data_IF_341711011496
#
_entry.id   IF_341711011496
#
_cell.length_a   1.000
_cell.length_b   1.000
_cell.length_c   1.000
_cell.angle_alpha   90.00
_cell.angle_beta   90.00
_cell.angle_gamma   90.00
#
_symmetry.space_group_name_H-M   'P 1'
#
loop_
_entity.id
_entity.type
_entity.pdbx_description
1 polymer ?
#
# COMPACT_ATOMS: atom_id res chain seq x y z
N UNK A 1 45.76 -37.86 -13.70
CA UNK A 1 46.07 -39.28 -15.17
C UNK A 1 45.84 -40.77 -14.81
N UNK A 2 46.33 -40.94 -13.23
CA UNK A 2 46.18 -42.20 -12.88
C UNK A 2 44.65 -42.94 -13.05
N UNK A 3 43.65 -42.18 -12.50
CA UNK A 3 42.35 -42.36 -12.84
C UNK A 3 41.83 -42.73 -14.18
N UNK A 4 42.57 -41.59 -15.64
CA UNK A 4 42.49 -42.16 -16.71
C UNK A 4 42.90 -43.48 -17.17
N UNK A 5 44.09 -43.59 -16.72
CA UNK A 5 44.56 -44.92 -17.09
C UNK A 5 43.88 -46.29 -16.44
N UNK A 6 43.43 -46.15 -15.40
CA UNK A 6 43.21 -47.03 -15.01
C UNK A 6 41.49 -47.68 -15.31
N UNK A 7 40.81 -46.53 -15.72
CA UNK A 7 39.14 -46.25 -15.91
C UNK A 7 38.98 -46.96 -17.53
N UNK A 8 40.15 -46.53 -18.30
CA UNK A 8 40.61 -46.54 -19.58
C UNK A 8 39.38 -46.30 -20.51
N UNK A 9 38.90 -44.59 -19.75
CA UNK A 9 37.48 -44.17 -20.71
C UNK A 9 38.52 -42.33 -20.57
N UNK A 10 37.56 -41.60 -21.52
CA UNK A 10 38.04 -39.93 -21.24
C UNK A 10 37.41 -39.76 -19.97
N UNK A 11 37.67 -38.84 -19.17
CA UNK A 11 37.54 -37.99 -17.79
C UNK A 11 37.82 -36.87 -18.39
N UNK A 12 36.36 -35.62 -17.69
CA UNK A 12 36.91 -34.49 -17.58
C UNK A 12 37.18 -34.05 -15.90
N UNK A 13 38.21 -32.91 -16.01
CA UNK A 13 38.60 -32.24 -14.80
C UNK A 13 38.32 -31.01 -14.80
N UNK A 14 38.33 -30.41 -13.55
CA UNK A 14 38.56 -28.85 -13.78
C UNK A 14 39.28 -28.25 -12.53
N UNK A 15 40.62 -28.16 -13.52
CA UNK A 15 42.26 -27.91 -12.82
C UNK A 15 42.18 -26.38 -13.29
N UNK A 16 43.02 -25.55 -11.93
CA UNK A 16 43.61 -24.19 -11.71
C UNK A 16 45.00 -24.55 -11.67
N UNK A 17 45.24 -24.02 -12.98
CA UNK A 17 46.77 -24.03 -13.51
C UNK A 17 47.28 -22.19 -13.35
N UNK A 18 48.61 -21.74 -12.87
CA UNK A 18 49.43 -20.75 -12.96
C UNK A 18 49.73 -20.65 -13.93
N UNK A 19 48.87 -19.69 -15.20
CA UNK A 19 49.97 -19.27 -16.31
C UNK A 19 50.72 -17.19 -16.21
N UNK A 20 51.32 -17.38 -16.84
CA UNK A 20 52.41 -16.14 -17.04
C UNK A 20 51.57 -14.97 -16.57
N UNK A 21 50.16 -15.04 -16.77
CA UNK A 21 49.24 -13.50 -16.47
C UNK A 21 48.27 -13.56 -15.50
N UNK A 22 48.51 -14.94 -14.48
CA UNK A 22 47.85 -15.23 -13.46
C UNK A 22 47.20 -16.57 -13.24
N UNK A 23 46.14 -16.63 -12.17
CA UNK A 23 45.74 -18.16 -12.10
C UNK A 23 44.64 -18.75 -13.31
N UNK A 24 44.43 -19.48 -13.91
CA UNK A 24 43.56 -20.29 -15.22
C UNK A 24 42.86 -21.23 -15.10
N UNK A 25 41.60 -20.91 -15.07
CA UNK A 25 40.77 -22.47 -14.61
C UNK A 25 40.30 -23.48 -15.81
N UNK A 26 40.70 -24.77 -16.24
CA UNK A 26 40.88 -24.81 -17.18
C UNK A 26 40.05 -26.03 -17.16
N UNK A 27 39.33 -26.14 -18.20
CA UNK A 27 38.31 -27.84 -18.26
C UNK A 27 38.66 -28.84 -18.79
N UNK A 28 39.24 -29.55 -18.82
CA UNK A 28 40.34 -30.42 -19.08
C UNK A 28 39.98 -31.87 -19.59
N UNK A 29 39.48 -32.68 -20.37
CA UNK A 29 39.57 -33.96 -21.31
C UNK A 29 40.65 -34.76 -21.23
N UNK A 30 40.57 -35.60 -20.40
CA UNK A 30 42.46 -36.34 -20.49
C UNK A 30 41.29 -38.19 -20.98
N UNK A 31 42.11 -38.27 -22.07
CA UNK A 31 41.99 -39.19 -22.68
C UNK A 31 42.69 -40.91 -22.85
N UNK A 32 42.70 -42.19 -22.48
CA UNK A 32 43.91 -42.66 -22.57
C UNK A 32 44.22 -43.07 -24.10
N UNK A 33 45.95 -43.21 -24.24
CA UNK A 33 46.17 -43.44 -25.29
C UNK A 33 46.89 -45.05 -25.36
N UNK A 34 45.95 -45.72 -26.19
CA UNK A 34 45.84 -47.24 -26.29
C UNK A 34 47.17 -48.14 -27.78
N UNK A 35 47.40 -48.89 -26.98
CA UNK A 35 48.19 -49.36 -28.25
C UNK A 35 47.60 -50.32 -28.94
N UNK A 36 47.91 -51.21 -30.20
CA UNK A 36 47.76 -51.82 -31.26
C UNK A 36 46.97 -52.83 -31.03
N UNK A 37 47.44 -53.26 -29.47
CA UNK A 37 46.43 -54.20 -28.71
C UNK A 37 45.01 -54.07 -28.09
N UNK A 38 44.65 -52.73 -28.38
CA UNK A 38 43.89 -52.11 -27.45
C UNK A 38 43.77 -52.45 -25.72
N UNK A 39 44.95 -52.80 -25.52
CA UNK A 39 44.84 -53.11 -24.02
C UNK A 39 46.21 -52.34 -23.31
N UNK A 40 46.97 -52.07 -23.79
CA UNK A 40 48.13 -51.51 -23.01
C UNK A 40 47.57 -49.80 -23.29
N UNK A 41 47.73 -49.14 -21.71
CA UNK A 41 48.07 -47.73 -21.88
C UNK A 41 49.24 -47.26 -22.19
N UNK A 42 49.21 -46.58 -22.89
CA UNK A 42 50.75 -45.77 -23.06
C UNK A 42 50.90 -44.55 -22.79
N UNK A 43 50.27 -44.04 -22.31
CA UNK A 43 49.90 -42.73 -22.02
C UNK A 43 48.34 -41.72 -21.99
N UNK A 44 48.58 -40.38 -21.58
CA UNK A 44 47.25 -40.20 -21.98
C UNK A 44 47.85 -38.64 -23.01
N UNK A 45 46.19 -38.12 -23.15
CA UNK A 45 46.69 -37.16 -24.16
C UNK A 45 44.95 -36.37 -23.13
N UNK A 46 45.11 -34.55 -23.15
CA UNK A 46 44.34 -33.80 -22.89
C UNK A 46 44.16 -32.86 -23.52
N UNK A 47 43.08 -32.64 -23.26
CA UNK A 47 42.57 -30.72 -24.15
C UNK A 47 42.02 -30.05 -23.32
N UNK A 48 42.25 -29.06 -22.39
CA UNK A 48 42.11 -27.85 -22.31
C UNK A 48 41.28 -26.86 -22.49
N UNK A 49 40.52 -26.64 -22.24
CA UNK A 49 39.45 -25.27 -22.79
C UNK A 49 39.59 -24.39 -21.38
N UNK A 50 40.48 -23.28 -21.53
CA UNK A 50 40.12 -21.77 -20.20
C UNK A 50 38.77 -21.52 -20.22
N UNK A 51 38.18 -21.80 -19.45
CA UNK A 51 36.63 -21.05 -18.67
C UNK A 51 36.74 -19.96 -17.83
N UNK A 52 38.32 -19.75 -17.61
CA UNK A 52 38.48 -18.42 -16.35
C UNK A 52 37.40 -17.12 -16.53
N UNK A 53 37.29 -16.78 -17.83
CA UNK A 53 36.34 -15.65 -17.89
C UNK A 53 34.94 -15.99 -17.78
N UNK A 54 34.17 -16.98 -18.16
CA UNK A 54 32.78 -17.65 -17.76
C UNK A 54 32.93 -18.03 -16.55
N UNK A 55 33.42 -18.84 -15.76
CA UNK A 55 33.58 -18.57 -14.17
C UNK A 55 33.39 -17.34 -13.45
N UNK A 56 34.70 -16.46 -13.91
CA UNK A 56 34.50 -14.95 -13.32
C UNK A 56 33.04 -14.08 -13.24
N UNK A 57 32.49 -14.55 -14.74
CA UNK A 57 31.14 -13.55 -14.97
C UNK A 57 30.35 -14.76 -14.24
N UNK A 58 30.11 -15.85 -14.59
CA UNK A 58 29.36 -16.24 -13.62
C UNK A 58 29.90 -15.84 -12.14
N UNK A 59 30.31 -15.96 -11.57
CA UNK A 59 30.28 -15.28 -10.23
C UNK A 59 29.90 -14.07 -9.91
N UNK A 60 30.39 -13.01 -10.87
CA UNK A 60 30.10 -11.70 -10.73
C UNK A 60 28.33 -11.23 -10.89
N UNK A 61 27.83 -12.23 -11.75
CA UNK A 61 26.41 -12.54 -11.53
C UNK A 61 25.92 -12.70 -10.28
N UNK A 62 26.29 -13.72 -10.36
CA UNK A 62 25.72 -14.49 -8.87
C UNK A 62 25.57 -13.18 -7.37
N UNK A 63 26.86 -12.82 -7.24
CA UNK A 63 27.01 -11.61 -6.45
C UNK A 63 26.37 -10.53 -6.65
N UNK A 64 26.36 -9.76 -7.71
CA UNK A 64 24.95 -8.70 -8.25
C UNK A 64 23.30 -9.07 -7.89
N UNK A 65 23.32 -10.37 -8.06
CA UNK A 65 21.95 -10.81 -7.84
C UNK A 65 21.66 -11.12 -6.28
N UNK A 66 22.59 -11.50 -5.56
CA UNK A 66 22.75 -11.24 -4.10
C UNK A 66 22.74 -10.28 -3.59
N UNK A 67 23.23 -9.67 -4.00
CA UNK A 67 23.46 -7.83 -3.76
C UNK A 67 22.24 -6.36 -3.92
N UNK A 68 21.19 -7.28 -4.87
CA UNK A 68 19.94 -6.78 -4.86
C UNK A 68 18.83 -6.62 -3.56
N UNK A 69 18.40 -5.06 -3.44
CA UNK A 69 17.44 -5.50 -2.48
C UNK A 69 16.33 -5.64 -2.54
N UNK A 70 16.24 -6.06 -3.94
CA UNK A 70 14.79 -6.94 -4.08
C UNK A 70 14.79 -8.41 -4.19
N UNK A 71 13.86 -9.15 -3.70
CA UNK A 71 13.71 -10.21 -3.57
C UNK A 71 13.69 -10.77 -5.58
N UNK A 72 14.32 -11.54 -5.52
CA UNK A 72 14.29 -12.18 -7.08
C UNK A 72 13.96 -13.63 -7.48
N UNK A 73 13.29 -14.19 -8.30
CA UNK A 73 13.11 -15.48 -8.60
C UNK A 73 13.28 -15.86 -10.18
N UNK A 74 14.20 -16.58 -10.63
CA UNK A 74 14.22 -17.23 -12.06
C UNK A 74 13.14 -18.40 -12.25
N UNK A 75 12.58 -18.58 -13.40
CA UNK A 75 12.09 -20.03 -13.90
C UNK A 75 12.11 -20.10 -15.61
N UNK A 76 12.18 -21.17 -15.96
CA UNK A 76 12.41 -21.58 -17.01
C UNK A 76 10.92 -21.29 -17.83
N UNK A 77 10.99 -22.13 -19.06
CA UNK A 77 9.80 -21.99 -19.91
C UNK A 77 8.76 -23.17 -19.93
N UNK A 78 9.53 -24.14 -18.93
CA UNK A 78 8.40 -25.09 -18.25
C UNK A 78 8.01 -24.49 -16.89
N UNK A 79 7.56 -23.52 -16.44
CA UNK A 79 7.11 -22.97 -15.23
C UNK A 79 7.84 -23.85 -14.18
N UNK A 80 9.21 -24.16 -14.29
CA UNK A 80 10.34 -24.38 -13.49
C UNK A 80 11.30 -23.39 -12.42
N UNK A 81 11.05 -23.22 -11.58
CA UNK A 81 12.22 -22.30 -10.49
C UNK A 81 13.85 -22.80 -10.15
N UNK A 82 14.35 -21.95 -11.33
CA UNK A 82 15.41 -22.52 -11.63
C UNK A 82 16.89 -21.63 -10.29
N UNK A 83 16.47 -20.67 -10.02
CA UNK A 83 17.19 -19.69 -8.74
C UNK A 83 16.41 -18.42 -8.22
N UNK A 84 16.75 -18.00 -6.64
CA UNK A 84 16.26 -16.99 -5.81
C UNK A 84 17.38 -16.71 -5.41
N UNK A 85 17.18 -15.57 -4.99
CA UNK A 85 17.97 -14.28 -4.03
C UNK A 85 17.94 -14.63 -2.75
N UNK A 86 19.09 -14.05 -1.90
CA UNK A 86 19.00 -14.20 -0.48
C UNK A 86 17.76 -13.06 -0.04
N UNK A 87 17.51 -11.98 -0.44
CA UNK A 87 15.73 -11.16 -0.52
C UNK A 87 14.85 -11.90 -0.41
N UNK A 88 14.64 -12.86 -1.63
CA UNK A 88 13.51 -13.65 -1.44
C UNK A 88 13.20 -14.90 -0.12
N UNK A 89 14.49 -15.43 0.35
CA UNK A 89 14.25 -16.21 1.11
C UNK A 89 13.96 -15.22 2.38
N UNK A 90 14.91 -13.88 2.44
CA UNK A 90 14.20 -13.20 3.56
C UNK A 90 12.33 -12.27 3.68
N UNK A 91 12.50 -11.83 2.63
CA UNK A 91 10.85 -11.87 2.31
C UNK A 91 9.43 -12.92 2.83
N UNK A 92 10.11 -14.22 2.09
CA UNK A 92 8.91 -15.40 2.06
C UNK A 92 9.49 -16.34 3.02
N UNK A 93 10.60 -16.19 3.92
CA UNK A 93 11.17 -16.90 4.76
C UNK A 93 11.30 -18.26 4.61
N UNK A 94 11.54 -18.72 3.44
CA UNK A 94 11.92 -20.12 2.76
C UNK A 94 13.10 -19.99 2.01
N UNK A 95 14.14 -20.88 2.62
CA UNK A 95 15.48 -21.14 1.91
C UNK A 95 15.27 -21.77 0.11
N UNK A 96 15.90 -20.89 -0.42
CA UNK A 96 15.82 -21.42 -1.65
C UNK A 96 15.98 -22.58 -2.26
N UNK A 97 16.56 -23.62 -1.48
CA UNK A 97 16.61 -25.31 -2.11
C UNK A 97 15.19 -25.55 -2.04
N UNK A 98 14.12 -25.10 -0.90
CA UNK A 98 12.68 -25.20 -1.06
C UNK A 98 12.02 -25.46 -1.86
N UNK A 99 12.38 -23.95 -2.87
CA UNK A 99 11.75 -23.72 -3.93
C UNK A 99 12.30 -24.22 -5.35
N UNK A 100 13.55 -24.05 -5.46
CA UNK A 100 14.10 -25.19 -6.56
C UNK A 100 13.12 -26.23 -7.28
N UNK A 101 12.95 -26.39 -8.49
CA UNK A 101 12.49 -27.02 -9.32
C UNK A 101 11.09 -27.52 -9.24
N UNK A 102 10.47 -26.61 -7.91
CA UNK A 102 8.83 -26.26 -8.11
C UNK A 102 8.23 -25.44 -9.42
N UNK A 103 7.36 -25.47 -9.68
CA UNK A 103 6.25 -25.07 -10.54
C UNK A 103 5.85 -23.41 -10.27
N UNK A 104 6.10 -22.66 -11.21
CA UNK A 104 5.96 -20.72 -10.17
C UNK A 104 4.38 -20.96 -10.31
N UNK A 105 3.32 -21.21 -11.11
CA UNK A 105 2.33 -20.29 -10.96
C UNK A 105 1.62 -21.31 -9.74
N UNK A 106 1.88 -22.63 -9.35
CA UNK A 106 2.18 -23.45 -7.86
C UNK A 106 1.82 -22.73 -6.70
N UNK A 107 3.50 -22.49 -6.89
CA UNK A 107 4.26 -21.88 -5.70
C UNK A 107 3.83 -20.17 -5.34
N UNK A 108 3.03 -19.67 -6.71
CA UNK A 108 3.01 -18.15 -6.42
C UNK A 108 1.45 -18.02 -5.99
N UNK A 109 0.79 -19.44 -6.17
CA UNK A 109 -0.96 -18.83 -5.92
C UNK A 109 -1.01 -18.77 -4.24
N UNK A 110 0.42 -20.22 -3.83
CA UNK A 110 -0.26 -20.10 -2.50
C UNK A 110 0.86 -19.07 -1.49
N UNK A 111 1.32 -18.51 -2.28
CA UNK A 111 2.48 -17.31 -1.41
C UNK A 111 1.99 -16.05 -1.00
N UNK A 112 0.66 -15.85 -1.05
CA UNK A 112 0.17 -14.22 -0.67
C UNK A 112 -1.47 -14.84 -0.94
N UNK A 113 -1.80 -13.66 0.25
CA UNK A 113 -3.05 -13.37 0.43
C UNK A 113 -4.15 -13.89 -0.76
N UNK A 114 -5.05 -14.19 -0.34
CA UNK A 114 -6.40 -13.71 -1.95
C UNK A 114 -6.38 -12.37 -2.50
N UNK A 115 -5.79 -11.50 -1.92
CA UNK A 115 -6.08 -9.84 -2.64
C UNK A 115 -5.25 -9.22 -2.64
N UNK A 116 -4.90 -9.51 -4.81
CA UNK A 116 -3.93 -9.02 -5.29
C UNK A 116 -4.77 -7.68 -5.89
N UNK A 117 -4.43 -6.66 -5.87
CA UNK A 117 -4.90 -5.49 -5.99
C UNK A 117 -3.58 -5.06 -7.19
N UNK A 118 -4.02 -4.10 -8.41
CA UNK A 118 -3.84 -3.65 -9.46
C UNK A 118 -3.08 -1.89 -9.01
N UNK A 119 -1.87 -1.58 -9.12
CA UNK A 119 -1.50 -0.67 -8.57
C UNK A 119 -1.81 0.69 -9.72
N UNK A 120 -1.35 2.26 -9.28
CA UNK A 120 -1.75 2.84 -10.40
C UNK A 120 -1.00 2.67 -11.53
N UNK A 121 0.13 2.50 -11.46
CA UNK A 121 1.39 2.11 -12.96
C UNK A 121 0.97 0.63 -13.25
N UNK A 122 -0.05 0.09 -12.77
CA UNK A 122 -0.57 -1.53 -13.77
C UNK A 122 0.10 -2.29 -13.60
N UNK A 123 1.07 -2.41 -12.28
CA UNK A 123 1.85 -3.48 -11.34
C UNK A 123 1.06 -4.26 -10.82
N UNK A 124 1.34 -5.72 -10.29
CA UNK A 124 0.55 -6.68 -9.57
C UNK A 124 0.50 -6.24 -8.14
N UNK A 125 0.26 -5.97 -6.87
CA UNK A 125 0.32 -5.46 -5.13
C UNK A 125 -0.15 -6.86 -4.62
N UNK A 126 0.47 -7.53 -3.73
CA UNK A 126 0.20 -8.46 -3.13
C UNK A 126 0.33 -8.10 -1.66
N UNK A 127 -0.15 -9.22 -0.41
CA UNK A 127 0.52 -8.69 0.68
C UNK A 127 1.02 -10.11 0.90
N UNK A 128 1.86 -10.56 1.60
CA UNK A 128 2.70 -11.71 2.09
C UNK A 128 2.64 -12.08 3.67
N UNK A 129 1.59 -12.75 4.04
CA UNK A 129 1.16 -12.75 5.68
C UNK A 129 2.37 -13.63 5.86
N UNK A 130 2.50 -13.25 7.52
CA UNK A 130 3.75 -13.67 8.52
C UNK A 130 2.93 -14.44 9.32
N UNK A 131 3.64 -15.12 10.34
CA UNK A 131 3.42 -15.84 11.64
C UNK A 131 3.21 -14.53 12.58
N UNK A 132 4.52 -13.76 12.32
CA UNK A 132 4.54 -13.03 12.96
C UNK A 132 3.48 -11.61 13.29
N UNK A 133 2.36 -11.29 12.50
CA UNK A 133 1.64 -10.68 11.70
C UNK A 133 2.14 -9.41 11.18
N UNK A 134 3.03 -9.43 10.74
CA UNK A 134 3.99 -8.13 10.08
C UNK A 134 3.99 -8.54 8.34
N UNK A 135 2.89 -8.81 7.65
CA UNK A 135 3.09 -8.76 6.40
C UNK A 135 3.65 -7.52 5.77
N UNK A 136 3.97 -7.92 4.75
CA UNK A 136 4.77 -7.53 3.99
C UNK A 136 4.00 -6.70 2.36
N UNK A 137 3.89 -5.72 1.91
CA UNK A 137 3.18 -5.51 0.65
C UNK A 137 4.37 -5.32 -0.36
N UNK A 138 4.35 -6.13 -1.17
CA UNK A 138 5.25 -6.56 -2.42
C UNK A 138 4.40 -6.06 -3.77
N UNK A 139 4.74 -5.24 -4.91
CA UNK A 139 4.62 -5.12 -5.65
C UNK A 139 5.80 -6.21 -6.63
N UNK A 140 5.29 -6.26 -7.26
CA UNK A 140 5.67 -7.93 -8.51
C UNK A 140 5.63 -7.44 -10.22
N UNK A 141 6.81 -7.84 -10.35
CA UNK A 141 7.30 -7.25 -11.60
C UNK A 141 7.86 -8.61 -12.56
N UNK A 142 6.97 -8.99 -13.32
CA UNK A 142 7.55 -10.34 -14.12
C UNK A 142 7.97 -9.54 -15.68
N UNK A 143 9.26 -10.27 -15.89
CA UNK A 143 9.64 -9.86 -17.04
C UNK A 143 10.27 -11.34 -18.01
N UNK A 144 10.34 -11.26 -19.31
CA UNK A 144 10.86 -12.47 -20.13
C UNK A 144 12.87 -12.34 -20.53
N UNK A 145 13.18 -13.36 -19.79
CA UNK A 145 14.41 -13.37 -19.91
C UNK A 145 14.28 -14.08 -21.45
N UNK A 146 15.44 -13.76 -22.06
CA UNK A 146 15.60 -13.76 -23.82
C UNK A 146 17.02 -14.61 -23.91
N UNK A 147 17.31 -15.45 -24.60
CA UNK A 147 18.34 -16.15 -25.24
C UNK A 147 18.89 -15.44 -25.92
N UNK A 148 20.41 -15.99 -26.64
CA UNK A 148 21.75 -15.38 -27.38
C UNK A 148 20.60 -15.02 -29.11
N UNK A 149 19.42 -16.05 -29.12
CA UNK A 149 19.01 -15.59 -30.61
C UNK A 149 17.62 -14.84 -30.41
N UNK A 150 17.42 -14.59 -29.14
CA UNK A 150 16.07 -13.85 -29.15
C UNK A 150 14.94 -14.87 -28.91
N UNK A 151 15.04 -15.87 -28.31
CA UNK A 151 14.15 -16.69 -27.65
C UNK A 151 14.07 -16.57 -26.36
N UNK A 152 12.94 -17.02 -25.88
CA UNK A 152 11.85 -16.85 -24.58
C UNK A 152 13.01 -18.51 -23.80
N UNK A 153 13.75 -17.95 -23.17
CA UNK A 153 15.10 -19.16 -22.20
C UNK A 153 13.92 -18.90 -21.02
N UNK A 154 13.34 -17.99 -20.47
CA UNK A 154 12.78 -17.72 -19.10
C UNK A 154 12.25 -16.86 -18.66
N UNK A 155 11.67 -16.63 -17.33
CA UNK A 155 10.96 -15.53 -16.55
C UNK A 155 11.50 -15.27 -15.62
N UNK A 156 11.74 -13.67 -15.21
CA UNK A 156 12.11 -13.10 -13.65
C UNK A 156 11.11 -12.21 -13.38
N UNK A 157 10.97 -12.68 -11.85
CA UNK A 157 10.37 -12.11 -11.19
C UNK A 157 10.77 -11.15 -10.15
N UNK A 158 10.49 -9.93 -9.84
CA UNK A 158 11.03 -9.53 -8.99
C UNK A 158 9.57 -8.80 -8.11
N UNK A 159 10.58 -8.54 -6.53
CA UNK A 159 9.38 -8.14 -6.05
C UNK A 159 10.09 -7.23 -4.85
N UNK A 160 9.59 -6.03 -4.90
CA UNK A 160 9.76 -4.97 -4.32
C UNK A 160 8.82 -4.78 -3.03
N UNK A 161 9.69 -4.81 -1.90
CA UNK A 161 8.49 -4.17 -0.76
C UNK A 161 8.29 -2.99 -1.06
N UNK A 162 7.53 -2.17 -0.99
CA UNK A 162 6.40 -1.09 -0.70
C UNK A 162 5.76 -0.76 0.83
N UNK A 163 5.92 -1.67 1.35
CA UNK A 163 5.20 -1.72 2.46
C UNK A 163 5.55 -0.09 3.73
N UNK A 164 6.43 0.37 3.56
CA UNK A 164 6.88 1.92 4.37
C UNK A 164 6.35 2.72 3.42
N UNK A 165 5.92 2.68 1.85
CA UNK A 165 5.29 3.51 0.98
C UNK A 165 4.30 4.03 1.52
N UNK A 166 3.97 2.71 1.17
CA UNK A 166 2.36 2.63 1.15
C UNK A 166 1.66 2.91 3.01
N UNK A 167 2.30 2.51 3.75
CA UNK A 167 2.07 3.43 4.88
C UNK A 167 2.26 4.73 5.40
N UNK A 168 3.20 5.51 4.79
CA UNK A 168 3.43 7.25 4.33
C UNK A 168 2.32 7.34 3.33
N UNK A 169 1.92 6.76 2.73
CA UNK A 169 0.76 7.35 1.74
C UNK A 169 -0.48 7.11 2.27
N UNK A 170 -0.76 6.59 3.01
CA UNK A 170 -1.92 6.33 3.70
C UNK A 170 -2.16 7.34 5.04
N UNK A 171 -0.53 7.76 5.64
CA UNK A 171 -0.76 8.75 6.84
C UNK A 171 -0.70 10.18 6.13
N UNK A 172 -0.14 10.16 4.78
CA UNK A 172 -0.41 11.44 4.01
C UNK A 172 -1.92 11.53 3.87
N UNK A 173 -2.31 10.66 3.09
CA UNK A 173 -3.56 10.89 2.89
C UNK A 173 -4.37 10.89 3.62
N UNK A 174 -4.64 10.37 5.16
CA UNK A 174 -4.96 10.57 6.03
C UNK A 174 -4.84 11.46 6.92
N UNK A 175 -3.50 12.44 7.11
CA UNK A 175 -3.15 13.55 7.49
C UNK A 175 -4.15 14.58 6.38
N UNK A 176 -3.81 14.49 5.26
CA UNK A 176 -4.55 15.35 4.50
C UNK A 176 -5.69 14.95 3.99
N UNK A 177 -6.45 14.51 4.48
CA UNK A 177 -7.91 14.83 4.07
C UNK A 177 -9.17 14.51 6.06
N UNK A 178 -8.05 14.80 7.11
CA UNK A 178 -8.82 14.69 8.27
C UNK A 178 -8.43 15.97 8.75
N UNK A 179 -9.40 16.85 10.31
CA UNK A 179 -9.26 17.85 10.66
C UNK A 179 -8.13 17.11 12.19
N UNK A 180 -6.49 17.78 12.21
CA UNK A 180 -6.29 16.70 13.25
C UNK A 180 -6.57 17.07 14.55
N UNK A 181 -7.26 17.95 15.00
CA UNK A 181 -7.99 17.83 16.31
C UNK A 181 -9.06 17.04 16.62
N UNK A 182 -10.24 16.88 15.58
CA UNK A 182 -11.31 16.15 16.22
C UNK A 182 -11.23 15.27 15.09
N UNK A 183 -10.25 14.38 14.18
CA UNK A 183 -10.31 13.63 13.34
C UNK A 183 -11.80 13.49 12.29
N UNK A 184 -12.49 14.24 12.35
CA UNK A 184 -13.03 14.25 11.28
C UNK A 184 -12.69 14.36 9.75
N UNK A 185 -13.58 14.62 8.90
CA UNK A 185 -13.01 15.32 7.42
C UNK A 185 -12.90 16.63 7.61
N UNK A 186 -11.82 16.76 6.86
CA UNK A 186 -11.40 18.36 6.31
C UNK A 186 -12.37 18.52 5.41
N UNK A 187 -12.11 20.35 5.32
CA UNK A 187 -12.64 20.84 4.20
C UNK A 187 -12.29 20.47 3.23
N UNK A 188 -11.10 19.84 2.92
CA UNK A 188 -10.59 19.69 1.66
C UNK A 188 -11.02 17.83 0.78
N UNK A 189 -10.97 17.56 2.12
CA UNK A 189 -11.68 16.10 1.73
C UNK A 189 -13.14 16.36 1.43
N UNK A 190 -14.18 17.14 1.88
CA UNK A 190 -15.62 17.79 1.89
C UNK A 190 -15.39 17.74 0.24
N UNK A 191 -14.95 18.69 -0.20
CA UNK A 191 -15.03 19.19 -1.92
C UNK A 191 -14.54 17.91 -2.56
N UNK A 192 -13.23 17.07 -1.98
CA UNK A 192 -13.45 15.78 -3.19
C UNK A 192 -14.25 14.60 -3.02
N UNK A 193 -15.44 14.54 -1.63
CA UNK A 193 -15.86 13.47 -1.77
C UNK A 193 -17.29 14.19 -2.34
N UNK A 194 -17.68 15.26 -2.39
CA UNK A 194 -18.67 15.97 -2.95
C UNK A 194 -18.87 15.72 -4.39
N UNK A 195 -17.47 16.14 -4.82
CA UNK A 195 -16.63 15.71 -6.47
C UNK A 195 -16.97 14.49 -7.03
N UNK A 196 -16.52 13.06 -6.36
CA UNK A 196 -16.43 11.90 -6.49
C UNK A 196 -18.35 11.44 -6.48
N UNK A 197 -18.90 11.93 -6.16
CA UNK A 197 -20.13 11.69 -5.81
C UNK A 197 -21.30 12.27 -6.53
N UNK A 198 -20.89 13.16 -7.53
CA UNK A 198 -21.32 13.77 -8.57
C UNK A 198 -22.46 13.14 -9.30
N UNK A 199 -23.42 12.77 -9.04
CA UNK A 199 -24.44 11.59 -10.19
C UNK A 199 -25.83 12.11 -9.30
N UNK A 200 -26.77 11.42 -10.21
CA UNK A 200 -27.93 11.68 -9.68
C UNK A 200 -28.59 11.31 -8.46
N UNK A 201 -28.22 11.68 -7.61
CA UNK A 201 -28.49 11.80 -6.20
C UNK A 201 -28.76 13.00 -5.23
N UNK A 202 -30.18 13.30 -4.52
CA UNK A 202 -30.34 14.52 -3.77
C UNK A 202 -29.34 14.39 -2.61
N UNK A 203 -28.70 16.06 -2.43
CA UNK A 203 -27.72 15.97 -1.26
C UNK A 203 -28.81 17.07 0.14
N UNK A 204 -28.19 16.46 0.97
CA UNK A 204 -28.66 16.95 2.22
C UNK A 204 -27.54 17.98 3.06
N UNK A 205 -27.67 18.78 3.48
CA UNK A 205 -26.33 19.55 3.86
C UNK A 205 -27.42 20.02 4.99
N UNK A 206 -26.38 20.27 6.23
CA UNK A 206 -26.50 20.52 7.70
C UNK A 206 -25.02 21.26 8.04
N UNK A 207 -25.70 22.54 8.18
CA UNK A 207 -23.81 23.53 8.16
C UNK A 207 -24.41 23.78 10.38
N UNK A 208 -23.02 23.86 10.82
CA UNK A 208 -23.47 23.77 12.03
C UNK A 208 -22.32 24.96 12.54
N UNK A 209 -22.67 25.38 13.79
CA UNK A 209 -21.45 26.36 14.05
C UNK A 209 -21.71 26.74 15.46
N UNK A 210 -20.61 26.32 16.35
CA UNK A 210 -20.62 26.42 17.76
C UNK A 210 -20.94 27.94 18.41
N UNK A 211 -21.90 27.99 19.28
CA UNK A 211 -22.40 29.58 19.85
C UNK A 211 -21.77 29.83 20.75
N UNK A 212 -21.31 31.30 20.85
CA UNK A 212 -20.53 32.14 21.20
C UNK A 212 -19.10 31.16 21.26
N UNK A 213 -18.62 30.31 20.68
CA UNK A 213 -17.36 29.47 21.08
C UNK A 213 -15.89 30.48 21.15
N UNK A 214 -15.97 31.84 20.67
CA UNK A 214 -15.30 32.68 21.22
C UNK A 214 -14.74 32.65 22.66
N UNK A 215 -16.53 33.07 23.39
CA UNK A 215 -16.27 33.52 24.60
C UNK A 215 -15.95 32.15 25.47
N UNK A 216 -15.88 31.04 24.74
CA UNK A 216 -15.16 29.82 25.74
C UNK A 216 -13.73 29.69 25.68
N UNK A 217 -13.37 30.27 24.29
CA UNK A 217 -11.74 30.15 24.57
C UNK A 217 -11.15 31.29 25.38
N UNK A 218 -12.10 32.75 25.70
CA UNK A 218 -11.46 33.73 26.11
C UNK A 218 -11.83 33.72 27.54
N UNK A 219 -12.46 32.71 28.02
CA UNK A 219 -13.17 32.60 29.27
C UNK A 219 -12.14 31.14 29.68
N UNK A 220 -12.18 29.88 29.38
CA UNK A 220 -11.44 28.61 30.07
C UNK A 220 -10.26 28.33 29.39
N UNK A 221 -9.79 29.12 28.42
CA UNK A 221 -8.65 29.17 27.54
C UNK A 221 -8.92 27.45 26.25
N UNK A 222 -8.10 27.86 25.91
CA UNK A 222 -8.08 27.39 24.13
C UNK A 222 -7.97 25.66 24.58
N UNK A 223 -7.56 24.71 25.89
CA UNK A 223 -7.42 23.43 25.86
C UNK A 223 -8.84 23.34 26.51
N UNK A 224 -9.08 24.47 26.81
CA UNK A 224 -11.04 23.97 27.23
C UNK A 224 -12.00 23.89 25.33
N UNK A 225 -11.05 24.26 25.08
CA UNK A 225 -12.17 24.86 23.49
C UNK A 225 -11.73 24.12 22.70
N UNK A 226 -10.56 23.15 22.60
CA UNK A 226 -10.15 22.17 21.96
C UNK A 226 -10.99 20.67 22.23
N UNK A 227 -11.33 20.75 23.88
CA UNK A 227 -11.78 19.86 24.46
C UNK A 227 -13.45 19.73 23.76
N UNK A 228 -13.86 20.99 23.63
CA UNK A 228 -15.75 21.29 23.28
C UNK A 228 -15.53 20.66 21.66
N UNK A 229 -14.33 21.13 20.70
CA UNK A 229 -14.71 20.87 19.42
C UNK A 229 -14.56 19.16 19.56
N UNK A 230 -13.45 18.92 20.15
CA UNK A 230 -13.44 17.19 20.15
C UNK A 230 -14.70 16.21 20.27
N UNK A 231 -15.69 16.89 21.32
CA UNK A 231 -16.70 16.32 22.09
C UNK A 231 -18.03 16.87 20.79
N UNK A 232 -17.90 17.74 20.26
CA UNK A 232 -19.05 17.87 19.48
C UNK A 232 -18.96 17.01 18.11
N UNK A 233 -17.39 17.17 17.76
CA UNK A 233 -17.50 15.61 16.84
C UNK A 233 -17.56 14.57 17.04
N UNK A 234 -17.36 14.02 18.52
CA UNK A 234 -18.12 12.06 18.87
C UNK A 234 -19.41 12.38 19.11
N UNK A 235 -20.43 13.85 19.18
CA UNK A 235 -21.35 13.77 19.29
C UNK A 235 -21.77 13.24 17.60
N UNK A 236 -21.53 14.19 16.86
CA UNK A 236 -21.74 14.03 15.71
C UNK A 236 -21.32 12.46 14.92
N UNK A 237 -20.42 11.97 15.15
CA UNK A 237 -19.96 10.83 14.69
C UNK A 237 -21.14 9.84 15.12
N UNK A 238 -21.90 9.82 15.96
CA UNK A 238 -22.71 9.13 17.34
C UNK A 238 -24.02 9.38 16.38
N UNK A 239 -24.18 10.50 15.88
CA UNK A 239 -26.06 10.80 15.60
C UNK A 239 -25.70 10.00 14.03
N UNK A 240 -24.43 10.66 13.46
CA UNK A 240 -24.72 10.56 11.65
C UNK A 240 -23.72 9.49 11.24
N UNK A 241 -23.23 8.46 11.89
CA UNK A 241 -22.60 7.32 11.46
C UNK A 241 -22.53 7.26 10.22
N UNK A 242 -23.39 7.13 9.16
CA UNK A 242 -23.86 6.52 7.85
C UNK A 242 -23.36 7.95 7.10
N UNK A 243 -23.63 9.05 7.60
CA UNK A 243 -23.45 10.55 6.70
C UNK A 243 -21.77 10.35 6.60
N UNK A 244 -21.30 11.76 5.59
CA UNK A 244 -20.26 12.29 5.51
C UNK A 244 -20.29 13.17 6.55
N UNK A 245 -19.39 13.66 7.33
CA UNK A 245 -19.15 14.60 8.73
C UNK A 245 -17.65 15.11 8.46
N UNK A 246 -17.78 16.75 8.58
CA UNK A 246 -16.44 17.13 8.44
C UNK A 246 -16.95 18.53 9.11
N UNK A 247 -15.11 18.64 9.81
CA UNK A 247 -14.93 20.16 10.69
C UNK A 247 -14.51 21.25 9.39
N UNK A 248 -15.19 22.44 8.81
CA UNK A 248 -14.30 23.23 8.18
C UNK A 248 -12.94 24.02 8.05
N UNK A 249 -13.26 24.18 9.50
CA UNK A 249 -12.40 25.15 10.12
C UNK A 249 -12.64 25.75 11.54
N UNK A 250 -12.21 26.35 12.73
CA UNK A 250 -12.71 27.08 13.36
C UNK A 250 -13.93 26.03 14.70
N UNK A 251 -14.90 26.63 14.15
CA UNK A 251 -16.25 25.90 15.22
C UNK A 251 -17.19 25.87 13.97
N UNK A 252 -16.58 25.44 12.64
CA UNK A 252 -17.50 25.40 12.22
C UNK A 252 -18.03 23.63 11.43
N UNK A 253 -18.81 22.92 11.59
CA UNK A 253 -19.17 21.82 10.58
C UNK A 253 -19.83 21.21 9.68
N UNK A 254 -19.67 20.23 8.86
CA UNK A 254 -20.94 19.63 8.06
C UNK A 254 -20.98 18.40 8.08
N UNK A 255 -23.06 18.00 8.06
CA UNK A 255 -23.09 16.93 7.68
C UNK A 255 -23.85 16.87 6.54
N UNK A 256 -23.37 15.82 5.75
CA UNK A 256 -23.65 15.61 4.42
C UNK A 256 -24.15 14.24 3.88
N UNK A 257 -25.19 14.30 3.70
CA UNK A 257 -26.14 12.92 3.51
C UNK A 257 -26.55 13.15 1.72
N UNK A 258 -26.20 11.61 1.33
CA UNK A 258 -26.33 11.74 -0.61
C UNK A 258 -27.40 10.78 -0.54
N UNK A 259 -28.58 10.61 -1.07
CA UNK A 259 -29.31 10.67 -1.36
C UNK A 259 -31.22 11.24 -1.14
N UNK A 260 -31.92 10.28 -1.10
CA UNK A 260 -33.27 10.98 -0.95
C UNK A 260 -33.50 11.25 0.79
N UNK A 261 -33.99 11.93 1.34
CA UNK A 261 -33.70 12.18 3.04
C UNK A 261 -35.19 12.74 3.25
N UNK A 262 -36.00 12.79 3.68
CA UNK A 262 -37.07 13.78 4.00
C UNK A 262 -36.80 14.58 5.14
N UNK A 263 -37.29 15.60 4.73
CA UNK A 263 -36.94 17.05 5.64
C UNK A 263 -37.14 17.20 6.52
N UNK A 264 -38.35 16.48 7.61
CA UNK A 264 -38.60 16.52 8.55
C UNK A 264 -37.64 15.10 9.68
N UNK A 265 -37.25 14.51 8.65
CA UNK A 265 -36.13 13.54 9.66
C UNK A 265 -34.59 14.37 9.93
N UNK A 266 -34.18 15.18 8.99
CA UNK A 266 -33.05 16.17 8.90
C UNK A 266 -33.07 16.76 10.61
N UNK A 267 -34.54 17.29 10.41
CA UNK A 267 -35.31 18.41 11.14
C UNK A 267 -34.94 17.70 12.44
N UNK A 268 -35.73 16.83 12.65
CA UNK A 268 -35.66 15.52 14.13
C UNK A 268 -34.17 15.62 14.35
N UNK A 269 -33.04 14.86 13.56
CA UNK A 269 -31.83 15.03 13.69
C UNK A 269 -31.34 16.04 14.59
N UNK A 270 -31.42 17.19 13.55
CA UNK A 270 -30.87 18.50 14.37
C UNK A 270 -31.34 18.58 15.77
N UNK A 271 -32.28 18.57 16.10
CA UNK A 271 -33.16 18.69 17.21
C UNK A 271 -32.36 17.39 18.39
N UNK A 272 -32.22 16.26 17.80
CA UNK A 272 -31.59 15.40 18.83
C UNK A 272 -29.89 15.88 18.75
N UNK A 273 -29.25 16.59 18.02
CA UNK A 273 -28.04 17.04 17.84
C UNK A 273 -27.60 18.19 18.81
N UNK A 274 -28.67 19.33 18.73
CA UNK A 274 -28.92 20.72 19.41
C UNK A 274 -28.88 20.39 21.24
N UNK A 275 -30.26 19.05 21.35
CA UNK A 275 -30.50 18.60 22.88
C UNK A 275 -28.91 18.44 23.55
N UNK A 276 -28.13 17.29 22.72
CA UNK A 276 -27.12 16.91 23.01
C UNK A 276 -26.08 17.60 23.56
N UNK A 277 -25.88 18.80 22.55
CA UNK A 277 -24.95 19.80 23.09
C UNK A 277 -25.02 20.52 23.73
N UNK A 278 -26.43 20.85 24.50
CA UNK A 278 -26.98 21.57 25.41
C UNK A 278 -26.64 20.74 27.01
N UNK A 279 -26.30 19.58 26.65
CA UNK A 279 -25.72 18.46 27.93
C UNK A 279 -24.06 19.18 28.29
N UNK A 280 -24.64 19.67 30.01
CA UNK A 280 -22.90 19.81 29.87
C UNK A 280 -21.84 18.73 30.47
N UNK A 281 -21.09 18.77 29.87
CA UNK A 281 -19.26 17.84 29.89
C UNK A 281 -18.69 18.39 30.43
N UNK A 282 -17.67 16.96 31.04
CA UNK A 282 -16.72 17.24 31.69
C UNK A 282 -15.48 17.70 30.41
N UNK A 283 -14.84 19.03 30.07
CA UNK A 283 -13.94 19.59 29.32
C UNK A 283 -12.55 20.26 29.87
N UNK A 284 -11.03 19.71 30.45
CA UNK A 284 -10.18 19.71 31.06
C UNK A 284 -10.35 19.93 32.32
N UNK A 285 -10.89 19.28 33.12
CA UNK A 285 -11.65 19.58 34.48
C UNK A 285 -12.99 20.42 34.84
N UNK A 286 -13.46 21.27 33.96
CA UNK A 286 -14.10 22.40 33.76
C UNK A 286 -15.45 21.59 33.17
N UNK A 287 -16.25 21.92 34.45
CA UNK A 287 -18.00 21.22 33.45
C UNK A 287 -18.35 22.71 32.36
N UNK A 288 -18.58 22.73 30.97
CA UNK A 288 -19.20 23.07 30.20
C UNK A 288 -20.53 22.79 29.47
N UNK A 289 -20.96 24.24 29.13
CA UNK A 289 -22.41 23.42 28.64
C UNK A 289 -22.38 24.52 27.38
N UNK A 290 -22.89 24.09 26.09
CA UNK A 290 -22.28 24.89 25.02
C UNK A 290 -23.49 24.79 23.94
N UNK A 291 -24.05 25.70 23.27
CA UNK A 291 -25.61 25.26 22.20
C UNK A 291 -24.39 25.52 20.85
N UNK A 292 -25.16 24.97 19.62
CA UNK A 292 -24.82 24.96 18.46
C UNK A 292 -25.88 25.92 17.52
N UNK A 293 -26.02 26.44 16.37
CA UNK A 293 -27.09 26.88 15.72
C UNK A 293 -26.69 25.93 14.10
N UNK A 294 -27.72 25.05 13.64
CA UNK A 294 -27.60 24.79 12.67
C UNK A 294 -28.31 25.10 11.36
N UNK A 295 -27.75 25.32 10.01
CA UNK A 295 -28.72 25.61 8.76
C UNK A 295 -28.82 24.31 8.39
N UNK A 296 -29.75 24.22 7.45
CA UNK A 296 -30.08 22.63 6.20
C UNK A 296 -30.84 23.24 5.18
N UNK A 297 -29.81 22.76 4.16
CA UNK A 297 -29.96 22.46 2.76
C UNK A 297 -30.17 21.37 2.16
N UNK A 298 -31.48 21.42 1.14
CA UNK A 298 -31.33 20.07 0.28
C UNK A 298 -31.61 20.88 -0.72
N UNK A 299 -30.69 20.02 -1.96
CA UNK A 299 -30.88 20.49 -3.45
C UNK A 299 -31.89 19.09 -3.97
N UNK A 300 -32.77 19.51 -4.33
CA UNK A 300 -33.83 18.75 -5.46
C UNK A 300 -33.14 18.01 -6.84
N UNK A 301 -32.05 18.91 -7.75
CA UNK A 301 -31.59 18.80 -8.30
C UNK A 301 -30.48 17.41 -8.54
N UNK A 302 -30.70 16.58 -10.24
CA UNK A 302 -29.54 15.85 -10.54
C UNK A 302 -27.42 16.10 -10.50
N UNK A 303 -27.69 17.18 -11.08
CA UNK A 303 -26.43 17.91 -10.96
C UNK A 303 -26.48 19.20 -9.58
N UNK A 304 -25.65 19.06 -8.59
CA UNK A 304 -25.94 19.76 -7.46
C UNK A 304 -24.58 20.76 -7.78
N UNK A 305 -24.98 22.24 -7.50
CA UNK A 305 -24.00 23.14 -7.79
C UNK A 305 -24.22 23.33 -6.02
N UNK A 306 -22.54 22.71 -5.26
CA UNK A 306 -22.35 22.52 -3.72
C UNK A 306 -21.97 23.95 -3.18
N UNK A 307 -21.56 24.71 -3.87
CA UNK A 307 -21.19 26.23 -3.42
C UNK A 307 -22.33 26.56 -3.30
N UNK A 308 -23.74 26.82 -4.39
CA UNK A 308 -25.21 27.49 -4.03
C UNK A 308 -25.45 26.47 -2.90
N UNK A 309 -25.43 25.47 -2.45
CA UNK A 309 -26.27 24.22 -1.65
C UNK A 309 -25.70 24.74 -0.55
N UNK A 310 -24.04 24.93 -0.26
CA UNK A 310 -23.65 25.75 0.90
C UNK A 310 -23.97 27.04 1.42
N UNK A 311 -23.90 27.93 0.17
CA UNK A 311 -24.64 29.07 0.60
C UNK A 311 -25.94 29.24 1.11
N UNK A 312 -27.05 28.64 1.11
CA UNK A 312 -28.44 28.20 1.19
C UNK A 312 -28.15 27.43 2.29
N UNK A 313 -27.41 26.75 3.07
CA UNK A 313 -27.45 26.36 4.39
C UNK A 313 -26.51 27.55 5.06
N UNK A 314 -25.60 28.06 4.99
CA UNK A 314 -25.32 29.01 5.46
C UNK A 314 -26.42 30.12 5.75
N UNK A 315 -26.91 30.76 4.53
CA UNK A 315 -28.02 31.49 4.99
C UNK A 315 -28.97 31.56 6.33
N UNK A 316 -29.17 30.07 5.90
CA UNK A 316 -29.99 29.72 7.04
C UNK A 316 -29.66 29.01 8.38
N UNK A 317 -28.33 28.57 8.78
CA UNK A 317 -27.12 29.08 9.65
C UNK A 317 -27.61 31.16 10.23
N UNK A 318 -27.28 31.50 9.40
CA UNK A 318 -27.78 33.12 9.60
C UNK A 318 -28.53 32.97 10.22
N UNK A 319 -29.91 32.88 10.00
CA UNK A 319 -31.33 32.57 9.91
C UNK A 319 -31.71 32.26 11.85
N UNK A 320 -30.69 31.09 11.99
CA UNK A 320 -30.84 30.23 13.30
C UNK A 320 -30.16 31.55 14.22
N UNK A 321 -29.22 31.81 13.72
CA UNK A 321 -28.27 32.91 15.05
C UNK A 321 -29.34 34.04 14.57
N UNK A 322 -29.67 34.42 13.88
CA UNK A 322 -30.36 35.82 14.20
C UNK A 322 -31.64 35.34 15.50
N UNK A 323 -32.35 34.56 15.11
CA UNK A 323 -33.64 34.15 15.66
C UNK A 323 -33.31 33.55 17.25
N UNK A 324 -32.37 34.06 18.30
CA UNK A 324 -32.11 33.79 18.97
C UNK A 324 -31.02 32.46 19.48
N UNK A 325 -30.31 32.09 18.54
CA UNK A 325 -29.56 30.64 18.62
C UNK A 325 -29.91 28.93 19.00
N UNK A 326 -28.94 28.46 19.06
CA UNK A 326 -29.23 27.34 19.90
C UNK A 326 -30.77 26.43 19.51
N UNK A 327 -30.45 26.81 17.81
CA UNK A 327 -31.75 26.41 16.98
C UNK A 327 -31.24 25.78 15.69
N UNK A 328 -31.95 24.79 15.05
CA UNK A 328 -32.12 24.59 13.23
C UNK A 328 -33.01 26.46 12.71
N UNK A 329 -32.60 25.85 11.44
CA UNK A 329 -33.80 26.91 10.01
C UNK A 329 -33.66 26.04 8.88
N UNK A 330 -34.13 25.49 8.58
CA UNK A 330 -33.92 24.93 7.15
C UNK A 330 -34.41 26.40 6.15
N UNK A 331 -33.83 26.14 5.35
CA UNK A 331 -33.59 27.10 3.91
C UNK A 331 -34.78 26.69 3.18
N UNK A 332 -35.38 27.36 2.60
CA UNK A 332 -37.22 27.19 2.08
C UNK A 332 -36.52 27.96 0.60
#
# INVERSE_FOLDING_TARGET
>A
EDAVIKERRTLQFTESVKASHGMRQLRTYKSPIVDRDGITVLGTVGIGHDVTDLVNMSAEIEILLQSMPYAILLWDNNGKILNANRKFEEYFKLPREAVIGRDYDVWIAGAFEEQRTINSEGYVEARVSREDGAGKMLEIHENSVYDVFNHVAGKLCIFRDVTVERDLEKQIRHSSNTDFLTGLYNRRCFYQYIHNNRGSRTVSLMYIDLDRFKEVNDTYGHKVGDAVLVHTADVLRQLFRDDFVARLGGDEFLVVRLGRCCVDQLEQEAEAFLKEMKTAFMAAEQTVSLSASVGIAQSSDSMVDIDALLQRSDQALYQAKKAGRSRYCVYR
#
